data_IF_890691137497
#
_entry.id   IF_890691137497
#
_cell.length_a   1.000
_cell.length_b   1.000
_cell.length_c   1.000
_cell.angle_alpha   90.00
_cell.angle_beta   90.00
_cell.angle_gamma   90.00
#
_symmetry.space_group_name_H-M   'P 1'
#
loop_
_entity.id
_entity.type
_entity.pdbx_description
1 polymer ?
#
# COMPACT_ATOMS: atom_id res chain seq x y z
N UNK A 1 4.79 -13.90 2.44
CA UNK A 1 3.95 -12.82 2.47
C UNK A 1 2.55 -13.29 3.98
N UNK A 2 2.77 -14.58 4.61
CA UNK A 2 2.28 -14.58 5.79
C UNK A 2 1.93 -13.07 6.45
N UNK A 3 3.48 -13.06 6.53
CA UNK A 3 3.66 -12.18 8.27
C UNK A 3 3.71 -10.38 7.19
N UNK A 4 3.88 -10.80 6.24
CA UNK A 4 4.01 -9.22 5.39
C UNK A 4 3.66 -8.81 4.03
N UNK A 5 2.37 -8.33 3.82
CA UNK A 5 2.05 -8.60 2.80
C UNK A 5 2.31 -7.53 1.10
N UNK A 6 3.32 -6.50 1.28
CA UNK A 6 4.09 -6.06 0.40
C UNK A 6 5.67 -6.10 0.56
N UNK A 7 6.18 -7.21 0.74
CA UNK A 7 7.23 -7.80 0.82
C UNK A 7 8.58 -7.01 0.15
N UNK A 8 8.45 -6.73 -0.78
CA UNK A 8 9.20 -6.09 -2.42
C UNK A 8 9.39 -4.31 -1.84
N UNK A 9 8.18 -4.24 -1.48
CA UNK A 9 8.21 -2.48 -1.26
C UNK A 9 9.15 -2.34 -0.22
N UNK A 10 8.70 -3.15 1.30
CA UNK A 10 9.15 -3.10 2.49
C UNK A 10 10.82 -3.65 2.14
N UNK A 11 11.00 -4.24 1.04
CA UNK A 11 12.98 -4.25 0.81
C UNK A 11 13.56 -3.55 0.04
N UNK A 12 12.65 -2.32 -0.11
CA UNK A 12 13.13 -0.98 -0.71
C UNK A 12 13.22 0.41 0.31
N UNK A 13 11.96 0.53 0.72
CA UNK A 13 12.14 1.46 1.67
C UNK A 13 12.15 1.43 3.28
N UNK A 14 12.74 0.43 3.48
CA UNK A 14 12.97 0.26 5.14
C UNK A 14 14.06 0.79 5.27
N UNK A 15 13.84 1.07 6.69
CA UNK A 15 14.90 1.80 7.61
C UNK A 15 15.84 0.94 8.18
N UNK A 16 15.55 -0.55 7.81
CA UNK A 16 16.40 -1.29 8.51
C UNK A 16 16.81 -1.53 10.29
N UNK A 17 16.06 -1.23 10.83
CA UNK A 17 15.87 -1.16 12.16
C UNK A 17 16.72 -2.28 13.18
N UNK A 18 16.37 -3.31 12.31
CA UNK A 18 16.87 -4.97 12.98
C UNK A 18 17.96 -5.28 11.97
N UNK A 19 18.72 -4.62 11.19
CA UNK A 19 20.18 -4.80 10.87
C UNK A 19 21.15 -3.85 12.29
N UNK A 20 20.66 -2.74 12.74
CA UNK A 20 21.03 -1.35 13.60
C UNK A 20 21.27 -2.34 14.67
N UNK A 21 19.98 -3.26 15.39
CA UNK A 21 19.89 -4.12 16.54
C UNK A 21 20.89 -5.39 16.26
N UNK A 22 20.94 -5.66 15.29
CA UNK A 22 21.90 -7.20 14.58
C UNK A 22 23.08 -7.12 15.54
N UNK A 23 22.97 -7.88 16.75
CA UNK A 23 24.30 -9.14 17.40
C UNK A 23 25.40 -9.30 16.67
N UNK A 24 24.96 -9.80 15.46
CA UNK A 24 26.32 -10.01 14.96
C UNK A 24 27.51 -8.75 14.46
N UNK A 25 26.35 -7.32 14.36
CA UNK A 25 27.26 -6.40 14.59
C UNK A 25 28.13 -5.93 15.56
N UNK A 26 28.40 -6.68 16.50
CA UNK A 26 28.87 -6.25 18.16
C UNK A 26 30.69 -7.29 17.35
N UNK A 27 30.20 -8.30 16.79
CA UNK A 27 31.69 -9.56 16.54
C UNK A 27 32.26 -9.18 15.40
N UNK A 28 31.73 -8.61 13.86
CA UNK A 28 32.26 -8.27 12.51
C UNK A 28 30.96 -7.14 12.16
N UNK A 29 30.04 -7.79 11.05
CA UNK A 29 29.10 -6.74 10.67
C UNK A 29 27.45 -7.03 10.68
N UNK A 30 26.85 -6.43 11.09
CA UNK A 30 25.31 -6.95 11.11
C UNK A 30 24.98 -7.77 9.80
N UNK A 31 23.81 -8.60 9.97
CA UNK A 31 23.40 -9.53 8.66
C UNK A 31 22.54 -8.53 7.91
N UNK A 32 22.63 -9.05 6.74
CA UNK A 32 22.59 -8.20 5.43
C UNK A 32 20.69 -8.40 5.28
N UNK A 33 19.93 -8.05 6.80
CA UNK A 33 18.67 -8.80 6.30
C UNK A 33 17.26 -7.91 5.49
N UNK A 34 17.43 -7.23 4.98
CA UNK A 34 16.73 -5.95 4.27
C UNK A 34 17.04 -6.98 2.87
N UNK A 35 18.30 -6.88 2.49
CA UNK A 35 19.06 -6.97 1.02
C UNK A 35 18.17 -8.59 1.09
N UNK A 36 18.35 -9.73 1.91
CA UNK A 36 17.83 -10.92 1.96
C UNK A 36 16.14 -10.68 1.94
N UNK A 37 15.48 -10.21 2.24
CA UNK A 37 13.81 -9.91 2.73
C UNK A 37 13.85 -9.59 0.76
N UNK A 38 14.25 -8.75 0.59
CA UNK A 38 14.26 -7.88 -1.04
C UNK A 38 14.41 -8.96 -1.90
N UNK A 39 15.74 -10.04 -2.09
CA UNK A 39 15.86 -10.99 -2.89
C UNK A 39 14.73 -11.93 -3.10
N UNK A 40 14.62 -12.81 -1.75
CA UNK A 40 13.47 -13.44 -1.73
C UNK A 40 12.26 -12.81 -2.33
N UNK A 41 11.64 -12.07 -1.95
CA UNK A 41 10.03 -11.05 -2.35
C UNK A 41 10.34 -10.85 -4.12
N UNK A 42 11.68 -10.50 -4.24
CA UNK A 42 11.50 -10.26 -5.89
C UNK A 42 11.54 -11.58 -6.73
N UNK A 43 11.73 -12.74 -6.33
CA UNK A 43 11.60 -13.79 -6.72
C UNK A 43 9.52 -14.16 -6.97
N UNK A 44 8.81 -13.67 -5.88
CA UNK A 44 7.72 -13.46 -6.23
C UNK A 44 6.86 -12.32 -7.11
N UNK A 45 7.56 -11.42 -7.58
CA UNK A 45 7.27 -10.93 -8.48
C UNK A 45 6.63 -11.31 -9.72
N UNK A 46 7.82 -12.23 -10.22
CA UNK A 46 7.15 -12.92 -11.66
C UNK A 46 5.82 -13.38 -11.34
N UNK A 47 4.76 -13.66 -12.17
CA UNK A 47 3.88 -13.78 -12.72
C UNK A 47 4.08 -15.68 -12.72
N UNK A 48 4.87 -16.16 -12.88
CA UNK A 48 5.24 -17.73 -13.11
C UNK A 48 5.68 -18.90 -12.14
N UNK A 49 5.88 -17.53 -11.33
CA UNK A 49 6.53 -18.02 -10.32
C UNK A 49 6.04 -17.56 -8.44
N UNK A 50 5.09 -16.59 -8.59
CA UNK A 50 4.23 -16.13 -7.37
C UNK A 50 3.15 -16.93 -7.01
N UNK A 51 3.75 -17.07 -5.55
CA UNK A 51 2.83 -17.65 -4.84
C UNK A 51 1.61 -16.48 -4.30
N UNK A 52 0.03 -17.09 -5.00
CA UNK A 52 -0.85 -16.70 -4.18
C UNK A 52 -2.07 -17.39 -2.97
N UNK A 53 -1.92 -16.29 -1.79
CA UNK A 53 -2.24 -17.08 -0.92
C UNK A 53 -3.52 -17.72 -0.82
N UNK A 54 -4.27 -18.79 -0.45
CA UNK A 54 -5.59 -19.14 -0.45
C UNK A 54 -6.46 -18.46 0.19
N UNK A 55 -7.49 -17.85 0.35
CA UNK A 55 -8.38 -17.70 1.16
C UNK A 55 -8.58 -19.06 2.41
N UNK A 56 -8.43 -18.49 3.98
CA UNK A 56 -8.99 -19.42 5.34
C UNK A 56 -10.27 -19.61 4.96
N UNK A 57 -11.48 -18.98 4.67
CA UNK A 57 -12.51 -18.83 4.59
C UNK A 57 -13.17 -18.39 3.70
N UNK A 58 -14.56 -18.62 3.23
CA UNK A 58 -15.80 -17.83 2.56
C UNK A 58 -16.61 -16.99 3.76
N UNK A 59 -16.65 -15.81 3.98
CA UNK A 59 -17.89 -15.59 4.50
C UNK A 59 -18.85 -14.75 4.01
N UNK A 60 -18.95 -14.64 2.77
CA UNK A 60 -19.63 -14.15 2.00
C UNK A 60 -19.74 -12.46 2.35
N UNK A 61 -19.23 -12.13 2.99
CA UNK A 61 -19.31 -10.92 3.72
C UNK A 61 -18.73 -9.53 2.65
N UNK A 62 -18.97 -8.69 2.43
CA UNK A 62 -18.51 -7.74 1.69
C UNK A 62 -17.93 -6.46 2.44
N UNK A 63 -16.75 -6.20 2.85
CA UNK A 63 -15.85 -4.85 3.24
C UNK A 63 -15.43 -3.98 1.70
N UNK A 64 -15.69 -2.58 2.76
CA UNK A 64 -15.44 -1.81 1.75
C UNK A 64 -13.74 -1.05 2.32
N UNK A 65 -12.96 -1.23 1.40
CA UNK A 65 -11.86 -0.18 1.93
C UNK A 65 -11.63 1.13 1.84
N UNK A 66 -11.39 2.20 2.09
CA UNK A 66 -11.57 3.52 1.12
C UNK A 66 -9.83 4.26 1.61
N UNK A 67 -9.24 4.10 0.47
CA UNK A 67 -8.25 4.18 -0.19
C UNK A 67 -7.09 3.22 -0.32
N UNK A 68 -5.93 3.05 -1.61
CA UNK A 68 -5.26 2.36 -1.76
C UNK A 68 -3.87 2.50 -1.91
N UNK A 69 -4.03 3.07 -0.25
CA UNK A 69 -1.93 3.29 0.08
C UNK A 69 -1.61 1.97 0.87
N UNK A 70 -0.50 2.12 1.63
CA UNK A 70 -0.23 0.58 1.93
C UNK A 70 -0.84 0.22 3.13
N UNK A 71 -1.72 1.10 4.02
CA UNK A 71 -2.57 0.82 4.85
C UNK A 71 -4.29 0.14 4.40
N UNK A 72 -4.18 0.75 3.36
CA UNK A 72 -5.57 -0.16 2.76
C UNK A 72 -5.00 -1.18 1.98
N UNK A 73 -4.23 -1.50 1.36
CA UNK A 73 -3.80 -2.83 0.89
C UNK A 73 -3.14 -3.38 1.59
N UNK A 74 -2.66 -3.21 2.47
CA UNK A 74 -2.30 -4.82 3.62
C UNK A 74 -4.00 -5.08 4.56
N UNK A 75 -4.85 -3.77 4.94
CA UNK A 75 -6.13 -4.49 5.63
C UNK A 75 -6.58 -5.16 4.29
N UNK A 76 -6.87 -4.75 3.06
CA UNK A 76 -7.24 -5.57 1.92
C UNK A 76 -6.99 -7.19 2.24
N UNK A 77 -5.69 -7.27 2.02
CA UNK A 77 -4.86 -8.27 2.01
C UNK A 77 -5.31 -9.60 3.19
N UNK A 78 -5.21 -9.00 4.35
CA UNK A 78 -5.49 -9.85 5.52
C UNK A 78 -6.81 -10.20 5.65
N UNK A 79 -7.88 -9.13 5.16
CA UNK A 79 -9.13 -9.71 4.60
C UNK A 79 -9.62 -10.56 3.93
N UNK A 80 -8.90 -10.24 2.80
CA UNK A 80 -8.99 -11.39 1.64
C UNK A 80 -8.27 -12.79 2.02
N UNK A 81 -7.34 -12.67 2.97
CA UNK A 81 -6.91 -14.24 3.25
C UNK A 81 -7.78 -14.32 4.26
N UNK A 82 -8.37 -13.59 4.77
CA UNK A 82 -9.10 -14.54 6.36
C UNK A 82 -10.78 -14.73 5.42
N UNK A 83 -10.97 -14.35 4.04
CA UNK A 83 -12.34 -14.82 3.56
C UNK A 83 -13.26 -13.86 3.32
N UNK A 84 -12.68 -12.86 3.37
CA UNK A 84 -14.42 -11.50 3.14
C UNK A 84 -14.15 -11.05 1.91
N UNK A 85 -15.10 -10.86 1.19
CA UNK A 85 -14.91 -10.07 -0.07
C UNK A 85 -14.76 -8.49 -0.05
N UNK A 86 -13.41 -8.35 -0.61
CA UNK A 86 -13.06 -6.84 -0.03
C UNK A 86 -13.48 -6.11 -1.71
N UNK A 87 -13.65 -5.10 -1.21
CA UNK A 87 -13.72 -4.27 -2.60
C UNK A 87 -12.59 -2.31 -2.20
N UNK A 88 -11.85 -2.46 -2.79
CA UNK A 88 -11.01 -0.85 -2.41
C UNK A 88 -11.33 0.06 -3.35
N UNK A 89 -11.78 1.56 -2.79
CA UNK A 89 -12.28 2.12 -3.30
C UNK A 89 -10.89 3.50 -3.37
N UNK A 90 -10.46 3.59 -4.83
CA UNK A 90 -9.61 4.79 -4.20
C UNK A 90 -9.62 6.48 -5.44
N UNK A 91 -9.42 7.40 -5.00
CA UNK A 91 -10.31 8.17 -5.97
C UNK A 91 -8.91 9.06 -6.76
N UNK A 92 -8.00 8.71 -6.56
CA UNK A 92 -7.26 8.35 -8.05
C UNK A 92 -7.05 7.40 -8.83
N UNK A 93 -6.70 7.58 -10.26
CA UNK A 93 -6.47 6.93 -11.14
C UNK A 93 -5.58 5.82 -10.85
N UNK A 94 -4.54 6.09 -9.96
CA UNK A 94 -3.39 5.00 -9.44
C UNK A 94 -4.09 4.39 -8.29
N UNK A 95 -3.12 3.11 -8.58
CA UNK A 95 -3.11 2.49 -6.83
C UNK A 95 -1.87 2.39 -6.44
N UNK A 96 -2.37 2.36 -5.22
CA UNK A 96 -0.85 2.03 -4.03
C UNK A 96 -0.25 3.68 -3.30
N UNK A 97 -1.03 4.71 -3.20
CA UNK A 97 -1.46 5.92 -2.55
C UNK A 97 0.56 6.99 -2.77
N UNK A 98 0.70 6.75 -1.78
CA UNK A 98 2.13 7.56 -1.53
C UNK A 98 3.22 6.42 -1.63
N UNK A 99 2.95 5.58 -2.37
CA UNK A 99 4.00 4.55 -2.47
C UNK A 99 4.19 4.92 -4.16
N UNK A 100 3.00 5.19 -4.82
CA UNK A 100 2.90 5.51 -6.08
C UNK A 100 3.04 6.81 -6.53
N UNK A 101 2.31 7.75 -5.81
CA UNK A 101 2.53 9.29 -5.93
C UNK A 101 3.57 9.79 -5.04
N UNK A 102 3.87 9.63 -4.33
CA UNK A 102 5.27 10.19 -3.36
C UNK A 102 6.80 9.88 -3.08
N UNK A 103 6.50 8.68 -3.39
CA UNK A 103 7.97 7.87 -3.23
C UNK A 103 8.85 7.93 -5.02
N UNK A 104 9.58 8.38 -5.40
CA UNK A 104 10.67 8.43 -6.55
C UNK A 104 10.71 7.13 -6.73
N UNK A 105 10.62 6.82 -8.61
CA UNK A 105 10.76 5.71 -9.28
C UNK A 105 12.41 5.43 -8.93
N UNK A 106 13.42 5.72 -8.40
CA UNK A 106 14.99 5.17 -8.44
C UNK A 106 14.88 4.51 -7.02
N UNK A 107 13.77 5.17 -5.89
CA UNK A 107 13.66 4.64 -4.61
C UNK A 107 12.83 3.57 -4.56
N UNK A 108 11.68 3.32 -5.23
CA UNK A 108 10.97 2.41 -5.31
C UNK A 108 10.07 2.35 -6.95
N UNK A 109 10.66 1.23 -7.55
CA UNK A 109 9.83 0.92 -8.81
C UNK A 109 8.31 0.76 -9.26
N UNK A 110 7.75 1.48 -10.09
CA UNK A 110 6.37 1.65 -9.98
C UNK A 110 6.09 0.26 -10.42
N UNK A 111 6.60 -1.06 -11.49
CA UNK A 111 6.04 -1.86 -11.99
C UNK A 111 6.26 -3.42 -10.61
N UNK A 112 7.11 -2.80 -9.48
CA UNK A 112 7.42 -3.76 -7.75
C UNK A 112 5.60 -3.40 -7.32
N UNK A 113 5.28 -2.20 -7.32
CA UNK A 113 4.12 -1.94 -6.69
C UNK A 113 3.01 -2.50 -7.06
N UNK A 114 2.61 -2.59 -8.84
CA UNK A 114 1.46 -3.06 -9.38
C UNK A 114 2.01 -4.33 -9.44
N UNK A 115 3.08 -5.11 -9.49
CA UNK A 115 3.15 -6.82 -9.00
C UNK A 115 2.88 -6.96 -7.74
N UNK A 116 2.84 -6.47 -6.48
CA UNK A 116 2.28 -5.88 -5.43
C UNK A 116 0.88 -6.40 -5.25
N UNK A 117 0.66 -5.40 -5.96
CA UNK A 117 -0.62 -5.31 -6.20
C UNK A 117 -1.46 -6.70 -6.63
N UNK A 118 -1.28 -7.08 -8.14
CA UNK A 118 -1.58 -7.78 -8.81
C UNK A 118 -1.72 -8.89 -7.91
N UNK A 119 -1.16 -8.98 -7.38
CA UNK A 119 -1.24 -10.68 -6.27
C UNK A 119 -2.98 -10.25 -5.14
N UNK A 120 -2.97 -9.24 -4.88
CA UNK A 120 -3.92 -9.05 -4.14
C UNK A 120 -5.20 -9.09 -5.07
N UNK A 121 -5.50 -8.75 -6.55
CA UNK A 121 -6.18 -8.99 -7.76
C UNK A 121 -6.62 -10.47 -7.95
N UNK A 122 -5.11 -10.82 -7.91
CA UNK A 122 -5.50 -12.53 -7.96
C UNK A 122 -5.97 -13.41 -7.23
N UNK A 123 -6.19 -13.10 -5.34
CA UNK A 123 -6.47 -13.16 -3.80
C UNK A 123 -8.10 -12.67 -4.69
N UNK A 124 -8.28 -12.16 -5.64
CA UNK A 124 -9.94 -11.64 -5.32
C UNK A 124 -10.63 -10.43 -4.78
N UNK A 125 -9.58 -9.56 -4.64
CA UNK A 125 -9.74 -8.02 -4.10
C UNK A 125 -10.01 -7.33 -5.43
N UNK A 126 -10.68 -6.59 -5.23
CA UNK A 126 -11.71 -5.69 -6.12
C UNK A 126 -10.94 -4.11 -6.24
N UNK A 127 -10.82 -3.53 -6.87
CA UNK A 127 -10.48 -2.39 -7.24
C UNK A 127 -11.13 -1.17 -8.05
N UNK A 128 -11.62 -0.28 -6.95
CA UNK A 128 -12.56 0.72 -8.14
C UNK A 128 -11.32 1.85 -8.01
N UNK A 129 -10.94 2.69 -9.23
CA UNK A 129 -10.22 3.50 -9.52
C UNK A 129 -11.01 4.83 -9.47
N UNK A 130 -10.59 5.89 -9.17
CA UNK A 130 -11.23 7.43 -9.68
C UNK A 130 -12.58 7.68 -9.08
N UNK A 131 -12.81 6.84 -7.94
CA UNK A 131 -14.27 6.39 -6.86
C UNK A 131 -13.77 7.29 -5.60
N UNK A 132 -14.09 8.61 -4.90
CA UNK A 132 -14.37 9.50 -4.14
C UNK A 132 -15.29 8.89 -3.16
N UNK A 133 -15.13 8.09 -2.46
CA UNK A 133 -16.02 7.94 -1.26
C UNK A 133 -16.26 9.20 -0.04
N UNK A 134 -17.48 10.11 -0.79
CA UNK A 134 -18.27 10.95 0.65
C UNK A 134 -18.68 11.95 -0.68
N UNK A 135 -17.60 11.84 -2.17
CA UNK A 135 -18.26 12.62 -3.17
C UNK A 135 -19.18 11.70 -4.23
N UNK A 136 -18.39 10.42 -4.60
CA UNK A 136 -19.06 10.24 -6.22
C UNK A 136 -19.75 8.86 -5.27
N UNK A 137 -19.83 8.55 -4.17
CA UNK A 137 -20.45 7.45 -3.44
C UNK A 137 -20.13 7.78 -2.20
N UNK A 138 -21.59 7.51 -0.86
CA UNK A 138 -21.64 7.68 0.25
C UNK A 138 -21.52 6.33 0.74
N UNK A 139 -21.30 6.15 2.34
CA UNK A 139 -20.84 5.32 3.27
C UNK A 139 -22.52 4.63 2.92
N UNK A 140 -23.20 5.37 3.12
CA UNK A 140 -25.13 4.95 3.10
C UNK A 140 -25.08 3.79 1.75
N UNK A 141 -24.85 4.61 0.45
CA UNK A 141 -24.85 3.96 -0.67
C UNK A 141 -24.33 2.75 -0.74
N UNK A 142 -23.30 2.61 -0.28
CA UNK A 142 -22.61 1.46 -0.18
C UNK A 142 -23.17 0.17 0.73
N UNK A 143 -23.64 0.86 1.98
CA UNK A 143 -24.83 0.29 2.82
C UNK A 143 -25.44 -1.01 2.29
N UNK A 144 -26.11 0.38 1.42
CA UNK A 144 -26.92 -0.08 0.01
C UNK A 144 -26.84 -1.52 -0.81
N UNK A 145 -25.52 -1.35 -1.43
CA UNK A 145 -24.99 -2.33 -2.09
C UNK A 145 -24.43 -3.57 -1.37
N UNK A 146 -24.98 -3.38 -0.29
CA UNK A 146 -24.22 -5.02 0.80
C UNK A 146 -22.59 -4.86 1.39
N UNK A 147 -22.06 -3.77 1.34
CA UNK A 147 -21.11 -3.45 2.19
C UNK A 147 -21.53 -3.48 4.25
N UNK A 148 -20.95 -4.49 4.67
CA UNK A 148 -21.17 -3.97 6.29
C UNK A 148 -19.85 -3.69 6.92
N UNK A 149 -18.73 -3.69 6.79
CA UNK A 149 -18.05 -2.81 7.42
C UNK A 149 -16.84 -1.96 5.63
N UNK A 150 -16.88 -1.15 6.93
CA UNK A 150 -15.83 0.19 6.55
C UNK A 150 -14.41 0.52 6.93
N UNK A 151 -13.16 0.32 5.92
CA UNK A 151 -12.19 0.54 6.67
C UNK A 151 -11.31 2.07 6.05
N UNK A 152 -11.22 2.97 7.17
CA UNK A 152 -11.11 4.44 6.32
C UNK A 152 -9.17 4.59 6.40
N UNK A 153 -8.74 4.20 4.95
CA UNK A 153 -7.61 4.16 4.75
C UNK A 153 -6.85 5.50 3.87
N UNK A 154 -7.57 6.76 4.05
CA UNK A 154 -7.43 7.72 3.22
C UNK A 154 -6.03 8.14 3.25
N UNK A 155 -5.29 8.42 4.55
CA UNK A 155 -3.82 8.95 4.42
C UNK A 155 -3.75 10.36 4.99
N UNK A 156 -2.53 11.06 5.25
CA UNK A 156 -2.41 12.35 5.11
C UNK A 156 -1.80 13.50 4.38
N UNK A 157 -1.93 13.06 2.94
CA UNK A 157 -1.49 13.81 1.77
C UNK A 157 -1.35 15.22 1.31
N UNK A 158 -2.33 16.45 2.75
CA UNK A 158 -2.10 17.76 2.35
C UNK A 158 -0.63 17.48 3.33
N UNK A 159 0.12 18.69 2.47
CA UNK A 159 1.47 19.61 2.75
C UNK A 159 0.99 20.15 4.57
N UNK A 160 1.64 20.29 5.13
CA UNK A 160 1.87 21.30 6.60
C UNK A 160 2.53 22.43 6.22
N UNK A 161 2.01 23.58 6.30
CA UNK A 161 2.64 25.46 6.29
C UNK A 161 3.52 25.35 6.99
N UNK A 162 4.54 25.88 6.86
CA UNK A 162 5.69 26.37 8.06
C UNK A 162 5.30 27.36 8.59
N UNK A 163 4.11 28.82 8.19
CA UNK A 163 3.97 29.75 8.78
C UNK A 163 5.17 30.57 8.99
N UNK A 164 6.02 30.54 7.20
CA UNK A 164 6.77 31.79 7.33
C UNK A 164 7.03 32.41 6.33
N UNK A 165 7.02 33.83 6.31
CA UNK A 165 7.19 35.07 5.54
C UNK A 165 7.78 34.26 4.02
N UNK A 166 7.00 34.42 2.67
CA UNK A 166 7.39 34.08 1.69
C UNK A 166 6.77 32.66 1.23
N UNK A 167 5.97 31.83 2.01
CA UNK A 167 5.43 30.71 2.07
C UNK A 167 4.46 30.63 0.74
N UNK A 168 3.75 31.74 0.50
CA UNK A 168 2.93 31.40 -0.61
C UNK A 168 3.19 32.74 -1.74
N UNK A 169 4.42 32.56 -2.15
CA UNK A 169 5.15 33.25 -2.77
C UNK A 169 5.45 32.44 -4.27
N UNK A 170 4.90 32.74 -5.34
CA UNK A 170 5.08 32.17 -6.56
C UNK A 170 6.05 31.49 -6.91
N UNK A 171 5.99 29.99 -7.30
CA UNK A 171 6.82 29.06 -7.35
C UNK A 171 7.42 28.19 -6.17
N UNK A 172 6.72 28.52 -4.99
CA UNK A 172 7.13 28.02 -3.91
C UNK A 172 5.38 26.84 -3.38
N UNK A 173 6.30 25.51 -3.93
CA UNK A 173 5.37 24.59 -3.51
C UNK A 173 5.61 23.38 -2.90
N UNK A 174 4.78 23.07 -2.06
CA UNK A 174 4.99 21.74 -1.17
C UNK A 174 5.85 20.36 -1.68
N UNK A 175 6.84 19.73 -0.90
CA UNK A 175 7.31 18.48 -1.40
C UNK A 175 6.18 17.13 -1.69
N UNK A 176 5.32 17.52 -1.36
CA UNK A 176 3.80 16.23 -1.33
C UNK A 176 3.99 16.96 -2.98
N UNK A 177 3.32 17.77 -3.01
CA UNK A 177 3.08 18.56 -4.45
C UNK A 177 3.83 18.25 -5.74
N UNK A 178 5.23 18.53 -5.32
CA UNK A 178 6.20 18.12 -5.95
C UNK A 178 6.25 16.92 -6.60
N UNK A 179 6.45 15.92 -5.33
CA UNK A 179 6.44 14.59 -5.94
C UNK A 179 5.44 13.80 -6.42
N UNK A 180 4.15 14.43 -6.77
CA UNK A 180 3.21 14.07 -7.17
C UNK A 180 2.97 14.23 -9.08
N UNK A 181 4.05 15.41 -9.36
CA UNK A 181 4.04 15.94 -10.60
C UNK A 181 5.17 14.21 -11.39
#
# INVERSE_FOLDING_TARGET
RKENPLPAVCGRICNRRCEFECTRGDIDQPLAIDEIKKFIADQELDPATRFIPQKMHDYGKKIAVIGSGPAGLSCAYYLALDGYNVTVFEKENRLGGMLTLGIPSFRLEKNVIEAEIDILKEMGVMFKTGVEVGKDVTVPELRTEGFEAFYIAIGAQGGRKLGVEGEDAQGVISGVDFLRK
#
